data_IF_732727440166
#
_entry.id   IF_732727440166
#
_cell.length_a   1.000
_cell.length_b   1.000
_cell.length_c   1.000
_cell.angle_alpha   90.00
_cell.angle_beta   90.00
_cell.angle_gamma   90.00
#
_symmetry.space_group_name_H-M   'P 1'
#
loop_
_entity.id
_entity.type
_entity.pdbx_description
1 polymer ?
#
# COMPACT_ATOMS: atom_id res chain seq x y z
N UNK A 1 33.87 -7.95 -28.82
CA UNK A 1 33.47 -8.74 -27.60
C UNK A 1 32.28 -8.22 -26.99
N UNK A 2 30.97 -9.32 -27.83
CA UNK A 2 30.06 -8.91 -27.13
C UNK A 2 29.55 -9.25 -25.73
N UNK A 3 29.55 -8.17 -25.03
CA UNK A 3 28.91 -8.03 -23.69
C UNK A 3 27.91 -9.23 -23.20
N UNK A 4 27.50 -10.14 -22.56
CA UNK A 4 26.69 -11.08 -22.56
C UNK A 4 25.45 -10.33 -21.28
N UNK A 5 24.98 -9.10 -21.63
CA UNK A 5 23.83 -8.64 -20.29
C UNK A 5 22.97 -9.88 -20.58
N UNK A 6 22.93 -10.34 -19.40
CA UNK A 6 22.43 -11.06 -19.08
C UNK A 6 20.73 -10.37 -18.54
N UNK A 7 19.36 -10.34 -19.80
CA UNK A 7 17.84 -9.62 -19.28
C UNK A 7 17.08 -10.53 -18.11
N UNK A 8 17.15 -10.23 -16.87
CA UNK A 8 16.43 -10.58 -15.82
C UNK A 8 15.38 -10.67 -16.18
N UNK A 9 14.07 -11.12 -16.67
CA UNK A 9 12.77 -11.28 -16.69
C UNK A 9 11.72 -11.87 -15.38
N UNK A 10 11.51 -10.87 -15.06
CA UNK A 10 10.42 -10.90 -14.07
C UNK A 10 8.77 -10.63 -14.33
N UNK A 11 8.38 -12.13 -13.85
CA UNK A 11 6.95 -12.12 -14.36
C UNK A 11 5.87 -12.07 -12.92
N UNK A 12 4.86 -10.82 -13.03
CA UNK A 12 4.18 -10.13 -11.64
C UNK A 12 3.14 -10.85 -12.33
N UNK A 13 2.21 -11.64 -11.25
CA UNK A 13 0.81 -12.45 -11.58
C UNK A 13 -0.35 -11.35 -10.47
N UNK A 14 -1.40 -11.28 -11.57
CA UNK A 14 -2.27 -10.20 -10.97
C UNK A 14 -2.04 -8.68 -11.54
N UNK A 15 -2.94 -7.98 -12.20
CA UNK A 15 -2.70 -6.65 -12.79
C UNK A 15 -3.87 -5.77 -11.49
N UNK A 16 -3.96 -5.97 -10.33
CA UNK A 16 -4.43 -5.08 -9.71
C UNK A 16 -3.59 -3.86 -9.19
N UNK A 17 -3.89 -3.42 -8.16
CA UNK A 17 -3.24 -1.91 -7.78
C UNK A 17 -1.67 -2.53 -7.20
N UNK A 18 -1.32 -3.51 -6.43
CA UNK A 18 0.04 -3.61 -5.96
C UNK A 18 1.16 -4.39 -7.07
N UNK A 19 0.44 -5.09 -7.99
CA UNK A 19 0.92 -5.74 -8.76
C UNK A 19 1.48 -4.55 -9.86
N UNK A 20 0.76 -3.35 -10.05
CA UNK A 20 1.16 -2.24 -11.47
C UNK A 20 1.67 -1.62 -10.33
N UNK A 21 1.89 -1.49 -9.09
CA UNK A 21 2.95 -0.62 -8.47
C UNK A 21 4.09 -1.14 -8.64
N UNK A 22 3.78 -2.65 -8.00
CA UNK A 22 4.79 -3.38 -8.07
C UNK A 22 5.94 -3.06 -9.57
N UNK A 23 5.24 -3.47 -10.58
CA UNK A 23 6.07 -3.27 -11.76
C UNK A 23 6.75 -2.29 -12.09
N UNK A 24 5.27 -1.18 -11.58
CA UNK A 24 6.54 0.67 -12.11
C UNK A 24 7.85 0.64 -11.32
N UNK A 25 7.77 -0.19 -9.73
CA UNK A 25 8.78 0.44 -8.46
C UNK A 25 9.61 -0.29 -9.26
N UNK A 26 9.45 -1.74 -9.61
CA UNK A 26 10.91 -2.43 -10.09
C UNK A 26 11.77 -1.55 -11.46
N UNK A 27 10.72 -1.12 -12.10
CA UNK A 27 11.06 -0.60 -13.46
C UNK A 27 12.04 0.82 -12.92
N UNK A 28 11.34 1.62 -12.65
CA UNK A 28 11.69 3.09 -12.01
C UNK A 28 13.18 2.69 -10.85
N UNK A 29 13.19 2.20 -10.41
CA UNK A 29 14.23 1.64 -9.26
C UNK A 29 15.83 1.36 -10.26
N UNK A 30 15.20 0.11 -11.02
CA UNK A 30 16.11 -0.45 -12.08
C UNK A 30 16.94 0.64 -13.11
N UNK A 31 15.92 1.83 -13.16
CA UNK A 31 16.59 2.58 -14.51
C UNK A 31 17.31 3.34 -13.49
N UNK A 32 17.76 3.46 -12.46
CA UNK A 32 18.19 4.63 -11.54
C UNK A 32 19.85 3.54 -11.18
N UNK A 33 19.55 2.48 -11.39
CA UNK A 33 21.13 1.34 -11.04
C UNK A 33 21.49 0.99 -12.27
N UNK A 34 22.99 1.80 -12.32
CA UNK A 34 24.09 1.19 -13.29
C UNK A 34 24.52 0.43 -12.55
N UNK A 35 24.12 -1.12 -13.19
CA UNK A 35 25.01 -2.46 -12.72
C UNK A 35 25.02 -3.46 -13.61
N UNK A 36 24.65 -3.24 -15.07
CA UNK A 36 24.87 -3.70 -15.91
C UNK A 36 23.73 -5.07 -16.06
N UNK A 37 23.24 -4.91 -15.00
CA UNK A 37 21.80 -5.47 -15.26
C UNK A 37 20.69 -4.96 -15.99
N UNK A 38 20.06 -5.85 -16.89
CA UNK A 38 18.73 -5.40 -17.32
C UNK A 38 17.87 -6.13 -17.07
N UNK A 39 16.45 -5.77 -16.58
CA UNK A 39 15.13 -6.00 -16.48
C UNK A 39 14.04 -5.92 -17.23
N UNK A 40 13.34 -7.11 -17.78
CA UNK A 40 12.11 -6.97 -18.47
C UNK A 40 10.86 -7.23 -17.09
N UNK A 41 9.97 -6.48 -17.40
CA UNK A 41 8.75 -6.70 -16.40
C UNK A 41 7.80 -7.03 -17.43
N UNK A 42 7.01 -8.49 -16.91
CA UNK A 42 5.84 -8.74 -17.67
C UNK A 42 4.54 -8.52 -16.68
N UNK A 43 3.55 -7.98 -16.43
CA UNK A 43 1.81 -7.96 -15.69
C UNK A 43 1.46 -8.94 -16.46
N UNK A 44 0.79 -10.05 -15.81
CA UNK A 44 -0.59 -10.66 -16.21
C UNK A 44 -1.55 -10.83 -15.43
N UNK A 45 -2.63 -10.63 -16.16
CA UNK A 45 -4.30 -10.39 -15.40
C UNK A 45 -5.20 -11.22 -16.36
N UNK A 46 -5.78 -11.99 -15.40
CA UNK A 46 -6.88 -12.98 -15.65
C UNK A 46 -7.89 -12.06 -16.32
N UNK A 47 -8.18 -11.13 -16.26
CA UNK A 47 -9.58 -9.88 -16.63
C UNK A 47 -8.50 -9.29 -17.58
N UNK A 48 -9.09 -8.10 -18.00
CA UNK A 48 -8.13 -6.50 -18.46
C UNK A 48 -7.97 -6.01 -17.82
N UNK A 49 -6.59 -5.45 -18.35
CA UNK A 49 -5.82 -4.20 -17.63
C UNK A 49 -6.67 -2.84 -17.24
N UNK A 50 -7.59 -2.81 -18.31
CA UNK A 50 -8.10 -1.79 -18.82
C UNK A 50 -9.72 -2.22 -18.56
N UNK A 51 -10.51 -2.93 -17.75
CA UNK A 51 -11.63 -3.02 -17.30
C UNK A 51 -12.37 -1.71 -18.08
N UNK A 52 -13.82 -1.78 -19.09
CA UNK A 52 -14.50 -1.04 -19.51
C UNK A 52 -15.19 -0.98 -17.75
N UNK A 53 -16.05 0.53 -17.99
CA UNK A 53 -17.03 0.95 -16.62
C UNK A 53 -17.95 -0.22 -16.47
N UNK A 54 -18.31 -0.72 -17.37
CA UNK A 54 -19.62 -2.04 -17.71
C UNK A 54 -19.12 -3.41 -17.21
N UNK A 55 -17.82 -3.48 -16.99
CA UNK A 55 -17.41 -5.19 -16.40
C UNK A 55 -18.04 -5.31 -14.80
N UNK A 56 -18.56 -6.33 -14.40
CA UNK A 56 -18.72 -6.51 -13.09
C UNK A 56 -17.99 -6.97 -12.24
N UNK A 57 -16.65 -8.31 -13.25
CA UNK A 57 -15.45 -8.61 -12.69
C UNK A 57 -14.31 -7.87 -12.34
N UNK A 58 -14.03 -7.05 -11.56
CA UNK A 58 -13.04 -6.27 -11.41
C UNK A 58 -12.36 -6.49 -10.67
N UNK A 59 -10.88 -5.96 -10.57
CA UNK A 59 -9.93 -6.09 -9.52
C UNK A 59 -10.48 -4.98 -8.22
N UNK A 60 -10.42 -5.48 -7.08
CA UNK A 60 -10.84 -5.01 -5.87
C UNK A 60 -10.43 -3.15 -5.91
N UNK A 61 -9.18 -2.93 -6.33
CA UNK A 61 -9.01 -1.71 -6.15
C UNK A 61 -9.79 -0.54 -6.71
N UNK A 62 -10.47 -1.41 -7.89
CA UNK A 62 -12.17 -0.33 -8.39
C UNK A 62 -12.77 -0.25 -7.48
N UNK A 63 -13.21 -1.36 -6.18
CA UNK A 63 -14.17 -0.93 -5.57
C UNK A 63 -14.10 -0.59 -4.29
N UNK A 64 -12.97 -0.45 -3.73
CA UNK A 64 -12.02 0.10 -2.64
C UNK A 64 -12.56 1.52 -2.82
N UNK A 65 -13.08 1.91 -1.53
CA UNK A 65 -12.98 3.19 -0.94
C UNK A 65 -11.49 3.79 -0.73
N UNK A 66 -10.63 3.41 -0.68
CA UNK A 66 -9.52 3.42 -0.07
C UNK A 66 -9.25 4.40 1.20
N UNK A 67 -9.83 4.19 2.46
CA UNK A 67 -10.02 4.44 3.31
C UNK A 67 -7.93 3.88 4.32
N UNK A 68 -7.68 4.87 4.67
CA UNK A 68 -6.64 4.58 5.82
C UNK A 68 -6.52 5.04 7.06
N UNK A 69 -7.16 4.55 8.00
CA UNK A 69 -7.11 4.20 9.60
C UNK A 69 -6.10 3.79 10.48
N UNK A 70 -4.83 3.88 10.38
CA UNK A 70 -3.41 2.69 11.12
C UNK A 70 -4.37 2.91 12.69
N UNK A 71 -4.85 4.19 13.26
CA UNK A 71 -4.84 4.16 14.87
C UNK A 71 -6.16 2.99 14.46
N UNK A 72 -6.98 2.93 13.58
CA UNK A 72 -8.25 2.01 13.91
C UNK A 72 -7.66 0.10 13.65
N UNK A 73 -7.01 0.63 12.77
CA UNK A 73 -6.63 -0.90 12.05
C UNK A 73 -5.68 -1.35 13.21
N UNK A 74 -4.82 -0.51 13.80
CA UNK A 74 -3.77 -1.37 14.99
C UNK A 74 -4.65 -1.94 15.86
N UNK A 75 -6.17 -1.65 16.05
CA UNK A 75 -6.84 -2.31 17.85
C UNK A 75 -7.30 -3.99 16.38
N UNK A 76 -7.32 -4.13 15.21
CA UNK A 76 -7.95 -5.53 14.73
C UNK A 76 -6.27 -6.35 14.36
N UNK A 77 -5.27 -5.56 14.32
CA UNK A 77 -4.00 -6.21 14.07
C UNK A 77 -3.02 -5.80 14.32
N UNK A 78 -1.63 -6.29 14.23
CA UNK A 78 -0.05 -6.77 14.48
C UNK A 78 0.48 -5.13 14.73
N UNK A 79 1.29 -4.85 15.11
CA UNK A 79 1.96 -3.38 15.42
C UNK A 79 2.93 -3.43 14.26
N UNK A 80 3.13 -4.70 13.84
CA UNK A 80 4.14 -4.67 12.08
C UNK A 80 3.67 -4.35 11.01
N UNK A 81 1.89 -4.33 11.34
CA UNK A 81 0.92 -4.33 9.85
C UNK A 81 1.09 -2.31 9.98
N UNK A 82 0.56 -1.95 11.17
CA UNK A 82 0.72 -0.33 12.01
C UNK A 82 2.36 0.32 11.23
N UNK A 83 2.98 -0.16 11.72
CA UNK A 83 4.56 0.02 11.03
C UNK A 83 4.78 0.37 9.67
N UNK A 84 4.09 -0.58 9.27
CA UNK A 84 4.20 -0.66 7.50
C UNK A 84 3.07 0.42 6.99
N UNK A 85 2.12 0.30 7.73
CA UNK A 85 1.36 1.48 7.36
C UNK A 85 1.82 3.10 7.37
N UNK A 86 2.08 3.28 8.50
CA UNK A 86 3.37 4.31 8.43
C UNK A 86 4.18 4.70 7.98
N UNK A 87 5.08 3.57 7.49
CA UNK A 87 6.04 3.87 6.41
C UNK A 87 5.07 4.11 4.96
N UNK A 88 4.25 3.27 4.48
CA UNK A 88 3.62 3.75 3.35
C UNK A 88 2.85 5.35 3.36
N UNK A 89 2.22 5.56 4.40
CA UNK A 89 1.74 6.84 4.14
C UNK A 89 2.77 8.44 4.26
N UNK A 90 3.91 7.64 4.83
CA UNK A 90 5.03 8.61 4.17
C UNK A 90 5.76 8.53 2.76
N UNK A 91 5.61 7.24 2.20
CA UNK A 91 6.20 7.06 0.63
C UNK A 91 5.11 7.48 -0.25
N UNK A 92 3.87 7.26 0.10
CA UNK A 92 2.67 7.69 -1.17
C UNK A 92 2.53 9.30 -1.52
N UNK A 93 2.71 10.06 -0.78
CA UNK A 93 2.60 11.62 -1.50
C UNK A 93 3.81 11.83 -2.54
N UNK A 94 5.29 11.18 -1.89
CA UNK A 94 6.15 11.52 -2.67
C UNK A 94 6.02 10.28 -4.29
N UNK A 95 5.28 9.01 -4.41
CA UNK A 95 4.95 8.28 -5.29
C UNK A 95 3.63 9.04 -5.97
N UNK A 96 2.50 9.58 -5.75
CA UNK A 96 1.60 10.41 -6.35
C UNK A 96 2.32 11.72 -7.41
N UNK A 97 2.91 12.39 -6.24
CA UNK A 97 4.29 13.46 -7.51
C UNK A 97 4.50 12.29 -8.30
N UNK A 98 5.61 11.33 -8.62
CA UNK A 98 5.77 10.45 -9.33
C UNK A 98 5.18 9.85 -10.50
N UNK A 99 3.80 9.84 -10.48
CA UNK A 99 2.68 9.59 -11.20
C UNK A 99 1.78 10.49 -11.62
N UNK A 100 2.41 11.75 -11.37
CA UNK A 100 1.92 13.61 -11.97
C UNK A 100 0.34 12.96 -11.29
N UNK A 101 -0.21 12.50 -10.12
CA UNK A 101 -1.52 12.32 -9.53
C UNK A 101 -1.92 13.05 -8.24
N UNK A 102 -0.81 13.97 -7.55
CA UNK A 102 -0.82 14.45 -6.04
C UNK A 102 -2.08 14.65 -5.46
N UNK A 103 -3.27 15.47 -6.24
CA UNK A 103 -4.63 15.10 -5.96
C UNK A 103 -5.74 13.89 -5.24
N UNK A 104 -4.73 12.70 -5.35
CA UNK A 104 -5.70 11.75 -5.34
C UNK A 104 -4.98 11.17 -3.75
N UNK A 105 -5.03 11.65 -3.21
CA UNK A 105 -4.44 11.20 -1.69
C UNK A 105 -4.83 12.52 -0.85
N UNK A 106 -5.35 12.52 0.21
CA UNK A 106 -5.88 13.75 1.44
C UNK A 106 -5.20 13.37 3.03
N UNK A 107 -5.28 13.63 3.42
CA UNK A 107 -4.37 13.26 5.16
C UNK A 107 -4.99 14.19 5.88
N UNK A 108 -6.37 14.22 6.04
CA UNK A 108 -7.15 15.12 7.42
C UNK A 108 -7.33 14.79 8.59
N UNK A 109 -6.82 12.88 8.67
CA UNK A 109 -6.79 12.53 10.00
C UNK A 109 -8.09 11.67 9.49
N UNK A 110 -8.69 10.78 10.84
CA UNK A 110 -9.80 9.97 10.93
C UNK A 110 -10.21 10.20 12.36
N UNK A 111 -11.74 10.19 12.53
CA UNK A 111 -12.65 10.45 13.54
C UNK A 111 -13.42 9.48 14.07
N UNK A 112 -13.25 8.88 15.33
CA UNK A 112 -13.69 7.43 15.89
C UNK A 112 -14.89 8.84 17.09
N UNK A 113 -16.33 7.53 16.55
CA UNK A 113 -17.18 8.58 17.55
C UNK A 113 -17.96 7.19 17.56
N UNK A 114 -18.59 7.30 18.72
CA UNK A 114 -19.50 6.72 19.62
C UNK A 114 -20.91 6.73 19.88
N UNK A 115 -21.86 6.27 19.91
CA UNK A 115 -22.97 6.59 20.19
C UNK A 115 -23.41 6.17 21.90
N UNK A 116 -23.93 7.17 22.53
CA UNK A 116 -24.11 6.83 24.24
C UNK A 116 -24.00 5.54 24.87
N UNK A 117 -24.95 4.84 24.09
CA UNK A 117 -25.18 3.44 23.95
C UNK A 117 -23.63 2.25 23.98
N UNK A 118 -22.57 2.74 22.84
CA UNK A 118 -21.42 2.18 22.45
C UNK A 118 -20.40 2.74 23.33
N UNK A 119 -20.92 3.48 24.42
CA UNK A 119 -19.42 3.99 24.84
C UNK A 119 -18.27 3.04 25.81
N UNK A 120 -18.95 1.64 25.70
CA UNK A 120 -18.42 0.64 26.73
C UNK A 120 -17.17 0.10 25.64
N UNK A 121 -18.04 0.16 24.38
CA UNK A 121 -16.98 -0.13 23.28
C UNK A 121 -15.97 0.45 22.86
N UNK A 122 -15.90 2.05 23.05
CA UNK A 122 -15.28 3.23 22.52
C UNK A 122 -13.97 3.04 23.86
N UNK A 123 -14.40 2.77 25.08
CA UNK A 123 -13.49 2.84 25.89
C UNK A 123 -12.33 1.33 25.80
N UNK A 124 -13.11 -0.14 25.40
CA UNK A 124 -12.45 -1.19 24.96
C UNK A 124 -11.61 -1.09 23.74
N UNK A 125 -11.53 -0.26 22.84
CA UNK A 125 -11.34 0.37 22.04
C UNK A 125 -9.98 1.12 22.35
N UNK A 126 -9.98 2.16 22.86
CA UNK A 126 -8.70 2.76 24.13
C UNK A 126 -8.70 2.06 24.58
N UNK A 127 -8.11 1.15 25.01
CA UNK A 127 -7.86 0.52 25.82
C UNK A 127 -6.60 -0.22 24.84
N UNK A 128 -7.32 -1.31 24.30
CA UNK A 128 -6.73 -1.80 22.94
C UNK A 128 -5.73 -1.38 22.31
N UNK A 129 -5.65 0.12 22.01
CA UNK A 129 -4.82 0.81 21.31
C UNK A 129 -3.44 1.10 22.14
N UNK A 130 -4.24 2.40 23.16
CA UNK A 130 -3.02 2.17 24.13
C UNK A 130 -2.04 0.94 24.28
N UNK A 131 -2.62 -0.14 24.77
CA UNK A 131 -1.90 -1.68 24.72
C UNK A 131 -0.70 -1.65 23.79
N UNK A 132 -1.27 -1.66 22.62
CA UNK A 132 -0.72 -2.31 21.26
C UNK A 132 0.67 -0.77 21.27
N UNK A 133 -0.03 0.41 21.58
CA UNK A 133 0.96 1.43 21.11
C UNK A 133 2.03 1.64 22.22
N UNK A 134 1.52 1.03 23.56
CA UNK A 134 2.81 1.14 24.74
C UNK A 134 3.93 0.13 24.38
N UNK A 135 3.69 -1.11 23.75
CA UNK A 135 4.40 -2.02 23.12
C UNK A 135 5.86 -1.22 22.52
N UNK A 136 5.18 -0.05 21.66
CA UNK A 136 6.41 0.29 20.71
C UNK A 136 7.41 1.06 21.56
N UNK A 137 6.86 1.97 22.66
CA UNK A 137 7.68 2.62 23.60
C UNK A 137 9.07 1.66 24.25
N UNK A 138 8.39 0.86 24.56
CA UNK A 138 9.77 -0.42 25.52
C UNK A 138 10.27 -1.00 24.12
N UNK A 139 10.10 -1.27 23.31
CA UNK A 139 10.91 -2.16 22.48
C UNK A 139 11.97 -1.10 21.49
N UNK A 140 11.70 0.39 21.67
CA UNK A 140 12.54 1.18 21.08
C UNK A 140 14.15 1.63 22.58
N UNK A 141 13.93 0.98 23.49
CA UNK A 141 14.51 1.00 24.27
C UNK A 141 15.89 -0.13 24.66
#
# INVERSE_FOLDING_TARGET
>A
MKSNSSVSKVAIIGGGLVGRLLAWRLIKQHSNMDNGISFSVNVFEKGSLSPPSSQNDKAAAFTAAAMISPMSELVASELEIYQLGQTSLTLWPHWLEQLDCPQHYHQQGSLVLAHPNDIGELQQFQRDLNHKLSYKLNAQT
#
